data_IF_422016341920
#
_entry.id   IF_422016341920
#
_cell.length_a   1.000
_cell.length_b   1.000
_cell.length_c   1.000
_cell.angle_alpha   90.00
_cell.angle_beta   90.00
_cell.angle_gamma   90.00
#
_symmetry.space_group_name_H-M   'P 1'
#
loop_
_entity.id
_entity.type
_entity.pdbx_description
1 polymer ?
#
# COMPACT_ATOMS: atom_id res chain seq x y z
N UNK A 1 20.87 -25.09 3.49
CA UNK A 1 19.97 -24.79 4.49
C UNK A 1 18.46 -24.60 3.44
N UNK A 2 17.11 -25.11 3.85
CA UNK A 2 16.24 -24.97 2.87
C UNK A 2 15.62 -23.39 2.54
N UNK A 3 16.21 -23.37 1.02
CA UNK A 3 15.87 -21.63 0.55
C UNK A 3 14.08 -21.52 1.00
N UNK A 4 13.17 -20.96 1.21
CA UNK A 4 11.97 -20.28 1.49
C UNK A 4 11.45 -19.70 2.76
N UNK A 5 11.62 -18.32 2.20
CA UNK A 5 10.45 -17.76 1.78
C UNK A 5 9.30 -18.46 1.89
N UNK A 6 8.76 -18.82 3.28
CA UNK A 6 7.81 -19.50 3.72
C UNK A 6 6.94 -18.68 3.71
N UNK A 7 6.19 -18.98 2.29
CA UNK A 7 4.54 -18.72 2.23
C UNK A 7 4.25 -17.43 2.61
N UNK A 8 3.48 -16.87 1.57
CA UNK A 8 2.35 -17.15 1.59
C UNK A 8 1.30 -17.06 2.49
N UNK A 9 1.34 -17.11 3.50
CA UNK A 9 0.20 -17.33 4.49
C UNK A 9 -0.53 -16.07 4.70
N UNK A 10 -1.16 -15.45 3.41
CA UNK A 10 -2.51 -14.91 3.83
C UNK A 10 -3.02 -14.64 2.64
N UNK A 11 -4.38 -14.41 2.16
CA UNK A 11 -4.63 -13.56 1.14
C UNK A 11 -4.67 -12.18 0.92
N UNK A 12 -4.20 -11.94 2.04
CA UNK A 12 -3.58 -10.23 2.50
C UNK A 12 -2.34 -10.22 1.52
N UNK A 13 -1.63 -10.60 1.71
CA UNK A 13 -0.31 -10.30 1.57
C UNK A 13 -0.53 -10.16 -0.45
N UNK A 14 -1.30 -11.45 -1.11
CA UNK A 14 -1.55 -11.01 -2.35
C UNK A 14 -2.32 -10.31 -3.20
N UNK A 15 -3.05 -10.23 -2.15
CA UNK A 15 -3.94 -9.30 -2.16
C UNK A 15 -3.47 -7.51 -2.23
N UNK A 16 -2.53 -6.93 -1.33
CA UNK A 16 -1.31 -6.19 -1.26
C UNK A 16 -0.62 -5.86 -2.54
N UNK A 17 0.02 -7.42 -2.52
CA UNK A 17 1.05 -7.16 -3.97
C UNK A 17 -0.03 -6.55 -5.32
N UNK A 18 -1.30 -7.04 -5.91
CA UNK A 18 -1.78 -6.71 -6.74
C UNK A 18 -2.24 -5.46 -7.00
N UNK A 19 -2.80 -4.98 -5.59
CA UNK A 19 -3.00 -3.87 -5.31
C UNK A 19 -2.16 -2.80 -5.94
N UNK A 20 -0.60 -2.79 -4.85
CA UNK A 20 0.60 -2.09 -5.24
C UNK A 20 0.97 -2.27 -7.14
N UNK A 21 0.86 -3.20 -7.69
CA UNK A 21 1.53 -3.51 -9.01
C UNK A 21 0.86 -2.65 -9.99
N UNK A 22 -0.58 -2.64 -9.43
CA UNK A 22 -1.55 -1.47 -10.85
C UNK A 22 -1.07 0.20 -10.62
N UNK A 23 -1.43 0.41 -8.70
CA UNK A 23 -1.31 1.71 -8.12
C UNK A 23 0.22 1.99 -8.86
N UNK A 24 1.33 1.42 -8.67
CA UNK A 24 2.52 2.20 -9.57
C UNK A 24 2.21 2.49 -11.07
N UNK A 25 1.30 2.70 -11.95
CA UNK A 25 1.23 2.54 -13.28
C UNK A 25 0.22 3.86 -13.45
N UNK A 26 -0.36 4.42 -12.19
CA UNK A 26 -1.48 5.67 -11.71
C UNK A 26 -0.51 6.88 -12.22
N UNK A 27 -1.42 7.63 -13.05
CA UNK A 27 -0.80 9.01 -13.00
C UNK A 27 -0.10 9.74 -11.75
N UNK A 28 1.48 10.21 -11.95
CA UNK A 28 2.03 11.21 -10.99
C UNK A 28 2.14 10.45 -9.82
N UNK A 29 1.84 8.71 -9.70
CA UNK A 29 2.84 8.13 -8.91
C UNK A 29 4.40 8.41 -9.20
N UNK A 30 5.16 7.98 -8.16
CA UNK A 30 6.52 8.35 -7.70
C UNK A 30 6.25 7.21 -7.39
N UNK A 31 5.82 6.88 -6.32
CA UNK A 31 6.49 5.09 -5.47
C UNK A 31 5.30 4.50 -4.71
N UNK A 32 5.34 3.09 -4.75
CA UNK A 32 3.94 2.65 -3.78
C UNK A 32 4.96 1.07 -4.10
N UNK A 33 4.84 1.13 -2.37
CA UNK A 33 5.20 -0.31 -1.91
C UNK A 33 4.65 -0.63 -0.66
N UNK A 34 4.52 -1.63 -0.87
CA UNK A 34 4.00 -2.67 0.60
C UNK A 34 5.14 -3.54 1.57
N UNK A 35 4.91 -3.36 2.55
CA UNK A 35 5.90 -4.03 3.05
C UNK A 35 5.39 -4.33 4.47
N UNK A 36 5.61 -5.74 4.85
CA UNK A 36 5.64 -6.51 6.12
C UNK A 36 6.15 -6.23 7.53
N UNK A 37 6.00 -5.80 8.38
CA UNK A 37 6.10 -4.75 9.32
C UNK A 37 7.10 -6.41 10.24
N UNK A 38 8.63 -6.17 10.44
CA UNK A 38 9.43 -7.26 10.93
C UNK A 38 8.64 -7.48 12.51
N UNK A 39 8.61 -8.32 12.64
CA UNK A 39 8.24 -9.55 14.05
C UNK A 39 6.69 -9.09 14.21
N UNK A 40 6.10 -8.48 13.48
CA UNK A 40 4.60 -8.13 13.38
C UNK A 40 3.64 -8.93 12.34
N UNK A 41 3.74 -10.40 12.63
CA UNK A 41 2.78 -11.08 10.80
C UNK A 41 1.35 -10.24 11.14
N UNK A 42 1.23 -10.21 9.80
CA UNK A 42 -0.29 -9.87 9.48
C UNK A 42 -0.44 -7.65 9.99
N UNK A 43 0.53 -7.56 10.21
CA UNK A 43 1.15 -5.89 10.69
C UNK A 43 1.54 -5.45 8.70
N UNK A 44 1.35 -4.81 8.31
CA UNK A 44 1.51 -4.20 6.57
C UNK A 44 1.67 -2.72 7.30
N UNK A 45 2.48 -2.13 5.95
CA UNK A 45 2.48 -0.90 5.48
C UNK A 45 2.91 -0.96 4.26
N UNK A 46 2.05 0.60 3.62
CA UNK A 46 1.84 1.22 2.31
C UNK A 46 2.70 2.10 2.28
N UNK A 47 3.81 2.05 1.99
CA UNK A 47 4.41 3.70 1.82
C UNK A 47 3.89 4.03 0.09
N UNK A 48 3.26 5.21 0.03
CA UNK A 48 3.31 5.86 -1.27
C UNK A 48 3.49 7.47 -1.45
N UNK A 49 4.48 7.79 -2.42
CA UNK A 49 4.77 9.09 -2.93
C UNK A 49 3.45 9.53 -4.09
N UNK A 50 3.42 10.59 -4.10
CA UNK A 50 2.66 11.00 -5.20
C UNK A 50 3.53 12.50 -5.90
N UNK A 51 3.41 12.94 -6.66
CA UNK A 51 3.53 13.82 -7.42
C UNK A 51 3.04 15.38 -6.14
N UNK A 52 1.56 15.37 -6.29
CA UNK A 52 0.55 16.15 -5.84
C UNK A 52 -0.42 15.25 -4.66
N UNK A 53 -1.00 16.22 -3.82
CA UNK A 53 -2.46 15.81 -3.36
C UNK A 53 -3.47 15.62 -4.69
N UNK A 54 -3.17 16.34 -5.86
CA UNK A 54 -4.49 15.87 -6.89
C UNK A 54 -4.11 14.33 -7.41
N UNK A 55 -2.58 14.50 -8.00
CA UNK A 55 -2.73 12.60 -8.13
C UNK A 55 -3.03 11.88 -7.14
N UNK A 56 -2.71 11.91 -5.66
CA UNK A 56 -3.65 11.05 -4.90
C UNK A 56 -4.98 10.76 -4.89
N UNK A 57 -5.76 11.64 -5.04
CA UNK A 57 -7.39 11.85 -5.17
C UNK A 57 -7.58 11.39 -6.26
N UNK A 58 -7.06 11.38 -7.42
CA UNK A 58 -7.09 10.74 -8.95
C UNK A 58 -6.94 9.48 -8.49
N UNK A 59 -6.31 9.03 -8.01
CA UNK A 59 -5.43 7.29 -8.14
C UNK A 59 -6.77 6.67 -6.85
N UNK A 60 -6.92 7.64 -5.69
CA UNK A 60 -8.55 6.90 -4.87
C UNK A 60 -9.77 6.74 -5.78
N UNK A 61 -9.87 8.46 -6.78
CA UNK A 61 -11.10 8.18 -7.54
C UNK A 61 -11.06 7.07 -8.55
N UNK A 62 -10.07 6.36 -8.89
CA UNK A 62 -9.91 5.09 -9.95
C UNK A 62 -11.57 4.03 -9.57
N UNK A 63 -11.94 3.76 -10.66
CA UNK A 63 -12.72 2.26 -10.93
C UNK A 63 -12.11 1.23 -9.73
N UNK A 64 -11.27 0.76 -9.78
CA UNK A 64 -10.16 -0.08 -9.52
C UNK A 64 -9.89 0.25 -8.43
N UNK A 65 -10.05 1.54 -7.42
CA UNK A 65 -9.88 1.51 -5.99
C UNK A 65 -11.00 1.61 -5.24
N UNK A 66 -12.26 1.55 -6.10
CA UNK A 66 -13.63 1.54 -5.84
C UNK A 66 -13.98 0.24 -5.07
N UNK A 67 -13.54 -0.72 -6.45
CA UNK A 67 -13.87 -1.92 -5.50
C UNK A 67 -12.81 -3.01 -4.71
N UNK A 68 -11.53 -2.30 -4.77
CA UNK A 68 -10.57 -2.92 -3.69
C UNK A 68 -10.55 -2.28 -2.66
N UNK A 69 -10.71 -1.00 -2.38
CA UNK A 69 -11.08 -0.19 -0.75
C UNK A 69 -12.22 -1.20 0.15
N UNK A 70 -13.05 -1.96 -0.03
CA UNK A 70 -14.12 -2.60 0.21
C UNK A 70 -13.46 -3.93 0.94
N UNK A 71 -13.00 -4.94 -0.02
CA UNK A 71 -12.12 -5.71 -0.04
C UNK A 71 -11.02 -5.51 0.55
N UNK A 72 -10.48 -4.45 1.16
CA UNK A 72 -9.26 -4.08 1.75
C UNK A 72 -9.55 -4.26 3.24
N UNK A 73 -10.72 -3.92 3.47
CA UNK A 73 -11.80 -3.21 4.70
C UNK A 73 -11.79 -4.44 5.73
N UNK A 74 -12.44 -5.61 4.59
CA UNK A 74 -12.99 -6.96 5.15
C UNK A 74 -11.57 -7.19 5.70
N UNK A 75 -10.58 -6.99 5.45
CA UNK A 75 -9.19 -7.72 5.63
C UNK A 75 -8.55 -7.00 7.02
N UNK A 76 -8.76 -5.95 7.38
CA UNK A 76 -8.30 -5.35 7.89
C UNK A 76 -8.85 -5.41 9.45
N UNK A 77 -8.24 -5.02 10.49
CA UNK A 77 -8.25 -4.90 11.86
C UNK A 77 -8.49 -3.28 11.90
N UNK A 78 -9.84 -2.70 12.80
CA UNK A 78 -9.81 -1.40 13.07
C UNK A 78 -10.14 -0.43 11.46
N UNK A 79 -9.40 0.78 11.93
CA UNK A 79 -9.99 1.40 10.39
C UNK A 79 -9.01 1.67 9.66
N UNK A 80 -8.98 2.33 8.17
CA UNK A 80 -7.97 2.72 7.43
C UNK A 80 -7.45 4.16 7.59
N UNK A 81 -8.15 4.99 8.41
CA UNK A 81 -7.96 6.09 8.65
C UNK A 81 -7.03 6.37 10.17
N UNK A 82 -7.22 5.13 10.76
CA UNK A 82 -6.30 4.84 12.57
C UNK A 82 -4.94 4.95 11.77
N UNK A 83 -4.22 4.52 10.76
CA UNK A 83 -3.25 3.75 9.91
C UNK A 83 -2.74 4.71 8.97
N UNK A 84 -3.55 5.97 8.85
CA UNK A 84 -3.32 6.75 7.79
C UNK A 84 -1.95 8.14 8.20
N UNK A 85 -1.01 8.12 8.09
CA UNK A 85 -0.17 9.69 8.30
C UNK A 85 0.65 9.78 6.66
N UNK A 86 0.79 11.36 7.03
CA UNK A 86 0.73 12.04 5.83
C UNK A 86 1.95 12.59 6.14
N UNK A 87 3.26 11.95 5.43
CA UNK A 87 4.84 12.01 5.91
C UNK A 87 5.19 13.62 4.94
N UNK A 88 5.94 14.57 5.71
CA UNK A 88 6.67 15.27 4.84
C UNK A 88 8.10 15.30 4.42
N UNK A 89 8.80 15.34 3.37
CA UNK A 89 10.35 14.37 3.28
C UNK A 89 11.53 15.47 3.42
N UNK A 90 11.75 14.90 4.63
CA UNK A 90 13.08 16.07 4.37
C UNK A 90 13.99 15.43 4.06
N UNK A 91 14.79 16.40 2.64
CA UNK A 91 15.98 15.82 1.44
C UNK A 91 17.14 16.51 1.83
N UNK A 92 17.79 16.44 2.32
CA UNK A 92 18.97 17.22 1.55
C UNK A 92 18.81 17.61 0.17
N UNK A 93 19.64 18.90 0.31
CA UNK A 93 19.68 19.92 -1.48
C UNK A 93 21.11 18.61 -2.34
N UNK A 94 20.39 18.32 -3.21
CA UNK A 94 21.16 17.23 -4.31
C UNK A 94 22.71 18.17 -4.28
#
# INVERSE_FOLDING_TARGET
>A
MPTGWYALYHPVGAFMTAAVTASRHDAGNIEYEAHQVEGQPGTFVVFERWESRGALQGHLGTPRMRELVPRLLELMDGTVEDGIRFLQPFRPER
#
